data_IF_998370646076
#
_entry.id   IF_998370646076
#
_cell.length_a   1.000
_cell.length_b   1.000
_cell.length_c   1.000
_cell.angle_alpha   90.00
_cell.angle_beta   90.00
_cell.angle_gamma   90.00
#
_symmetry.space_group_name_H-M   'P 1'
#
loop_
_entity.id
_entity.type
_entity.pdbx_description
1 polymer ?
#
# COMPACT_ATOMS: atom_id res chain seq x y z
N UNK A 1 -36.81 -57.33 40.20
CA UNK A 1 -36.66 -55.95 39.12
C UNK A 1 -36.15 -56.73 38.12
N UNK A 2 -37.07 -56.18 36.89
CA UNK A 2 -36.82 -56.67 35.65
C UNK A 2 -35.65 -56.17 35.15
N UNK A 3 -34.75 -56.69 34.32
CA UNK A 3 -33.75 -56.46 33.23
C UNK A 3 -34.11 -56.84 31.68
N UNK A 4 -34.84 -55.56 31.15
CA UNK A 4 -35.10 -55.89 29.63
C UNK A 4 -33.45 -55.63 28.69
N UNK A 5 -33.70 -57.00 28.54
CA UNK A 5 -32.61 -57.37 27.32
C UNK A 5 -33.26 -56.57 25.99
N UNK A 6 -32.64 -56.00 25.11
CA UNK A 6 -33.00 -55.06 24.15
C UNK A 6 -31.76 -56.34 23.13
N UNK A 7 -32.42 -57.16 21.92
CA UNK A 7 -32.57 -57.93 20.91
C UNK A 7 -32.06 -56.90 19.83
N UNK A 8 -30.74 -57.07 19.51
CA UNK A 8 -30.08 -55.87 18.43
C UNK A 8 -30.08 -57.22 17.23
N UNK A 9 -30.66 -57.00 16.01
CA UNK A 9 -30.49 -58.12 15.01
C UNK A 9 -29.47 -57.67 13.86
N UNK A 10 -28.79 -58.65 13.44
CA UNK A 10 -27.79 -58.20 12.99
C UNK A 10 -28.49 -58.47 11.02
N UNK A 11 -29.15 -56.96 10.30
CA UNK A 11 -28.76 -56.73 9.23
C UNK A 11 -28.65 -55.60 8.32
N UNK A 12 -27.92 -56.33 7.39
CA UNK A 12 -26.67 -55.84 6.04
C UNK A 12 -25.45 -55.46 5.86
N UNK A 13 -24.55 -56.19 5.51
CA UNK A 13 -23.34 -56.20 5.38
C UNK A 13 -23.51 -55.91 3.61
N UNK A 14 -23.67 -54.12 3.81
CA UNK A 14 -23.21 -53.46 2.25
C UNK A 14 -22.13 -53.75 1.80
N UNK A 15 -22.12 -54.91 0.93
CA UNK A 15 -20.55 -55.17 -0.24
C UNK A 15 -20.21 -53.39 -1.15
N UNK A 16 -19.31 -53.00 -0.62
CA UNK A 16 -18.58 -51.84 -0.93
C UNK A 16 -18.37 -51.99 -2.05
N UNK A 17 -18.77 -51.92 -3.52
CA UNK A 17 -18.44 -52.44 -4.83
C UNK A 17 -17.06 -51.14 -4.63
N UNK A 18 -15.76 -51.51 -4.47
CA UNK A 18 -14.93 -51.26 -5.48
C UNK A 18 -14.58 -50.63 -6.91
N UNK A 19 -15.12 -49.19 -7.11
CA UNK A 19 -15.02 -49.05 -8.35
C UNK A 19 -13.31 -48.99 -8.80
N UNK A 20 -13.20 -49.14 -9.96
CA UNK A 20 -11.88 -49.10 -10.49
C UNK A 20 -11.76 -48.02 -11.09
N UNK A 21 -11.13 -47.27 -10.19
CA UNK A 21 -10.55 -45.65 -11.23
C UNK A 21 -9.95 -46.03 -12.13
N UNK A 22 -10.16 -46.33 -13.51
CA UNK A 22 -9.74 -46.25 -14.78
C UNK A 22 -8.73 -45.58 -14.69
N UNK A 23 -7.07 -45.27 -14.31
CA UNK A 23 -6.22 -44.17 -14.28
C UNK A 23 -6.52 -44.08 -16.13
N UNK A 24 -6.96 -42.69 -16.23
CA UNK A 24 -6.83 -41.83 -17.46
C UNK A 24 -5.97 -41.27 -17.79
N UNK A 25 -4.56 -42.19 -18.43
CA UNK A 25 -3.78 -41.61 -18.73
C UNK A 25 -3.72 -40.30 -19.55
N UNK A 26 -3.22 -39.22 -18.50
CA UNK A 26 -3.23 -37.81 -19.14
C UNK A 26 -2.49 -37.78 -20.05
N UNK A 27 -2.68 -37.09 -21.35
CA UNK A 27 -1.38 -36.85 -22.16
C UNK A 27 -0.78 -35.91 -21.55
N UNK A 28 0.35 -36.12 -21.31
CA UNK A 28 1.49 -35.14 -20.88
C UNK A 28 1.24 -33.96 -22.04
N UNK A 29 0.30 -33.08 -21.45
CA UNK A 29 0.78 -31.80 -22.05
C UNK A 29 2.06 -31.36 -21.83
N UNK A 30 2.74 -30.99 -23.26
CA UNK A 30 4.04 -30.34 -23.39
C UNK A 30 4.06 -28.98 -22.31
N UNK A 31 4.25 -28.65 -20.93
CA UNK A 31 4.25 -27.77 -20.55
C UNK A 31 5.57 -27.06 -20.79
N UNK A 32 5.37 -25.94 -21.52
CA UNK A 32 5.84 -24.80 -22.55
C UNK A 32 6.76 -24.31 -21.64
N UNK A 33 7.95 -24.27 -21.24
CA UNK A 33 9.09 -23.64 -20.50
C UNK A 33 9.16 -22.13 -20.89
N UNK A 34 8.29 -21.79 -20.14
CA UNK A 34 8.07 -20.60 -20.22
C UNK A 34 9.31 -19.84 -19.81
N UNK A 35 9.93 -19.01 -20.37
CA UNK A 35 11.23 -18.33 -20.44
C UNK A 35 11.07 -17.33 -19.52
N UNK A 36 11.26 -16.99 -18.17
CA UNK A 36 10.93 -16.08 -17.32
C UNK A 36 11.76 -14.64 -17.89
N UNK A 37 13.03 -14.75 -18.06
CA UNK A 37 13.56 -13.68 -17.97
C UNK A 37 13.08 -12.70 -19.13
N UNK A 38 12.61 -13.61 -20.65
CA UNK A 38 12.16 -12.84 -21.50
C UNK A 38 10.38 -12.40 -21.11
N UNK A 39 10.09 -12.56 -20.43
CA UNK A 39 8.75 -12.50 -20.17
C UNK A 39 8.90 -11.58 -19.18
N UNK A 40 10.01 -11.34 -18.36
CA UNK A 40 10.21 -10.17 -17.30
C UNK A 40 10.42 -9.13 -18.18
N UNK A 41 11.82 -9.16 -19.28
CA UNK A 41 11.94 -7.87 -20.09
C UNK A 41 10.56 -7.31 -20.44
N UNK A 42 9.86 -8.00 -21.23
CA UNK A 42 8.81 -7.69 -22.27
C UNK A 42 7.37 -6.57 -21.26
N UNK A 43 7.77 -6.94 -19.68
CA UNK A 43 6.93 -6.58 -18.69
C UNK A 43 7.84 -4.72 -18.73
N UNK A 44 8.74 -5.59 -18.49
CA UNK A 44 9.51 -3.75 -18.07
C UNK A 44 9.65 -2.66 -19.72
N UNK A 45 9.68 -3.07 -20.42
CA UNK A 45 9.77 -2.27 -21.86
C UNK A 45 8.37 -1.82 -22.22
N UNK A 46 7.32 -2.97 -21.58
CA UNK A 46 6.00 -2.52 -21.82
C UNK A 46 5.85 -1.38 -20.76
N UNK A 47 6.26 -1.21 -19.62
CA UNK A 47 6.26 -0.30 -18.31
C UNK A 47 6.68 0.85 -18.81
N UNK A 48 7.85 0.94 -19.35
CA UNK A 48 8.76 2.03 -19.72
C UNK A 48 7.98 2.99 -20.53
N UNK A 49 7.53 1.42 -22.05
CA UNK A 49 6.83 2.63 -23.39
C UNK A 49 5.24 3.14 -22.66
N UNK A 50 4.78 2.58 -21.31
CA UNK A 50 3.66 3.87 -21.04
C UNK A 50 3.72 4.87 -20.21
N UNK A 51 5.22 4.86 -19.33
CA UNK A 51 5.91 6.07 -18.70
C UNK A 51 6.00 7.00 -19.89
N UNK A 52 6.62 6.75 -20.88
CA UNK A 52 7.33 7.60 -21.65
C UNK A 52 5.98 8.15 -22.52
N UNK A 53 4.65 7.53 -23.15
CA UNK A 53 3.47 7.96 -23.15
C UNK A 53 2.30 8.84 -22.63
N UNK A 54 2.89 8.23 -20.98
CA UNK A 54 1.68 9.08 -20.13
C UNK A 54 2.48 10.05 -19.44
N UNK A 55 3.66 10.92 -20.13
CA UNK A 55 4.07 12.10 -19.96
C UNK A 55 2.72 12.96 -20.30
N UNK A 56 1.34 12.63 -20.39
CA UNK A 56 0.60 13.79 -19.99
C UNK A 56 -0.67 13.06 -18.62
N UNK A 57 -0.40 12.21 -18.14
CA UNK A 57 -1.22 11.52 -17.53
C UNK A 57 -0.89 11.81 -16.37
N UNK A 58 -1.76 12.02 -14.87
CA UNK A 58 -1.27 12.09 -13.52
C UNK A 58 -0.47 10.21 -13.18
N UNK A 59 0.64 10.65 -13.15
CA UNK A 59 1.46 9.36 -12.09
C UNK A 59 0.81 9.77 -10.29
N UNK A 60 0.67 8.83 -10.00
CA UNK A 60 0.80 8.85 -8.20
C UNK A 60 1.81 8.26 -7.65
N UNK A 61 2.13 8.49 -6.26
CA UNK A 61 3.17 7.96 -5.39
C UNK A 61 2.60 8.02 -4.11
N UNK A 62 3.07 6.75 -3.54
CA UNK A 62 3.13 6.58 -2.24
C UNK A 62 4.47 6.85 -1.43
N UNK A 63 4.24 8.25 -1.18
CA UNK A 63 5.60 8.07 -0.59
C UNK A 63 5.73 8.44 1.37
N UNK A 64 7.04 7.69 1.92
CA UNK A 64 6.65 7.84 3.73
C UNK A 64 7.48 8.77 3.64
N UNK A 65 6.55 9.72 4.78
CA UNK A 65 7.16 11.29 5.26
C UNK A 65 6.34 11.33 6.82
N UNK A 66 7.59 11.60 7.71
CA UNK A 66 6.99 11.89 8.49
C UNK A 66 6.47 10.57 9.93
N UNK A 67 6.90 9.59 9.64
CA UNK A 67 6.01 8.44 9.83
C UNK A 67 4.74 7.71 9.82
N UNK A 68 4.40 8.91 8.71
CA UNK A 68 3.03 8.35 7.61
C UNK A 68 3.06 8.00 6.32
N UNK A 69 2.50 7.58 5.83
CA UNK A 69 2.42 7.13 3.99
C UNK A 69 0.98 7.94 3.56
N UNK A 70 1.71 8.74 2.41
CA UNK A 70 0.20 9.66 2.03
C UNK A 70 0.81 9.26 0.29
N UNK A 71 -0.22 9.21 -0.20
CA UNK A 71 -0.89 8.76 -1.59
C UNK A 71 -0.81 10.18 -2.34
N UNK A 72 0.11 10.79 -3.01
CA UNK A 72 0.39 11.95 -3.60
C UNK A 72 0.55 12.16 -5.06
N UNK A 73 0.39 12.87 -5.62
CA UNK A 73 0.06 13.25 -6.99
C UNK A 73 0.44 14.45 -7.39
N UNK A 74 0.97 15.36 -8.28
CA UNK A 74 1.14 16.25 -9.16
C UNK A 74 0.23 17.64 -8.15
N UNK A 75 0.83 18.17 -7.42
CA UNK A 75 -0.22 19.85 -6.95
C UNK A 75 -0.77 19.51 -5.84
N UNK A 76 -0.52 18.20 -5.29
CA UNK A 76 -1.46 17.73 -4.03
C UNK A 76 -0.34 18.88 -3.09
N UNK A 77 -1.39 18.92 -1.53
CA UNK A 77 -1.08 19.43 -0.88
C UNK A 77 -0.76 18.48 0.45
N UNK A 78 0.11 18.26 1.37
CA UNK A 78 0.28 17.28 2.66
C UNK A 78 0.58 18.21 3.45
N UNK A 79 -0.10 18.14 4.56
CA UNK A 79 0.22 18.73 5.89
C UNK A 79 1.11 17.90 7.05
N UNK A 80 2.20 18.09 7.33
CA UNK A 80 3.05 16.88 8.09
C UNK A 80 2.94 17.65 9.58
N UNK A 81 2.84 16.87 10.17
CA UNK A 81 2.55 17.06 11.93
C UNK A 81 4.14 17.30 12.19
N UNK A 82 4.04 18.60 13.06
CA UNK A 82 5.62 19.07 13.43
C UNK A 82 6.32 20.26 12.82
N UNK A 83 7.25 20.76 13.70
CA UNK A 83 8.36 21.32 12.65
C UNK A 83 9.56 21.26 12.20
N UNK A 84 9.07 20.80 11.17
CA UNK A 84 10.83 20.58 10.32
C UNK A 84 11.18 21.58 10.04
N UNK A 85 12.90 21.04 10.11
CA UNK A 85 14.31 22.16 10.02
C UNK A 85 14.27 22.29 8.64
N UNK A 86 13.02 22.86 8.11
CA UNK A 86 12.97 23.59 6.77
C UNK A 86 12.51 25.15 6.46
N UNK A 87 12.88 25.68 5.74
CA UNK A 87 12.09 27.24 5.49
C UNK A 87 11.72 26.70 4.37
N UNK A 88 10.82 28.12 4.78
CA UNK A 88 9.50 28.32 3.47
C UNK A 88 10.15 28.59 2.34
N UNK A 89 9.81 27.68 0.71
CA UNK A 89 10.21 27.99 -0.49
C UNK A 89 11.15 26.98 -0.79
N UNK A 90 11.74 26.30 0.64
CA UNK A 90 12.77 25.12 0.68
C UNK A 90 11.98 24.09 -0.93
N UNK A 91 12.78 23.66 -1.59
CA UNK A 91 12.92 22.73 -2.24
C UNK A 91 13.63 21.23 -1.73
N UNK A 92 12.64 20.74 -1.78
CA UNK A 92 13.02 18.84 -1.25
C UNK A 92 12.45 17.45 -1.83
N UNK A 93 13.57 17.11 -1.97
CA UNK A 93 13.35 15.22 -2.62
C UNK A 93 12.32 14.60 -1.76
N UNK A 94 11.80 13.73 -2.09
CA UNK A 94 10.80 13.02 -0.97
C UNK A 94 10.99 11.43 -1.66
N UNK A 95 12.40 11.02 -0.63
CA UNK A 95 13.58 9.93 -1.04
C UNK A 95 12.27 8.43 -0.93
N UNK A 96 11.54 8.48 0.07
CA UNK A 96 11.06 7.31 0.79
C UNK A 96 10.00 7.17 -0.11
N UNK A 97 10.28 6.53 -1.40
CA UNK A 97 8.91 6.71 -2.27
C UNK A 97 8.25 4.63 -2.60
N UNK A 98 7.23 4.63 -1.94
CA UNK A 98 6.71 2.76 -1.71
C UNK A 98 6.35 2.29 -3.08
N UNK A 99 5.57 3.27 -3.38
CA UNK A 99 4.75 2.55 -4.80
C UNK A 99 5.04 3.92 -5.72
N UNK A 100 4.57 3.70 -7.28
CA UNK A 100 4.52 4.70 -7.89
C UNK A 100 3.43 4.06 -9.00
N UNK A 101 2.30 4.90 -9.59
CA UNK A 101 1.18 4.18 -10.18
C UNK A 101 0.78 4.85 -11.40
N UNK A 102 0.66 4.68 -12.86
CA UNK A 102 0.00 5.34 -13.42
C UNK A 102 -1.53 4.87 -13.50
N UNK A 103 -2.34 5.10 -14.77
CA UNK A 103 -3.29 4.56 -15.19
C UNK A 103 -3.81 2.88 -15.47
N UNK A 104 -2.47 2.23 -16.22
CA UNK A 104 -2.48 1.46 -16.41
C UNK A 104 -1.44 0.19 -16.21
N UNK A 105 -0.49 0.71 -15.19
CA UNK A 105 0.72 -0.10 -14.44
C UNK A 105 0.70 0.20 -13.02
N UNK A 106 1.41 -0.24 -12.10
CA UNK A 106 2.05 -0.01 -10.61
C UNK A 106 3.25 -0.58 -10.36
N UNK A 107 4.43 0.48 -10.03
CA UNK A 107 5.34 -0.01 -9.51
C UNK A 107 5.56 -0.16 -7.98
N UNK A 108 6.03 -1.19 -7.65
CA UNK A 108 5.54 -1.37 -5.99
C UNK A 108 7.37 -1.79 -5.55
N UNK A 109 8.29 -1.00 -4.64
CA UNK A 109 9.22 -0.74 -4.13
C UNK A 109 9.31 -1.96 -3.10
N UNK A 110 10.30 -2.76 -2.68
CA UNK A 110 10.96 -3.97 -2.03
C UNK A 110 12.00 -3.42 -0.87
N UNK A 111 11.42 -2.68 0.25
CA UNK A 111 10.15 -1.81 0.50
C UNK A 111 10.39 -0.66 -0.23
N UNK A 112 11.49 0.27 -0.73
CA UNK A 112 11.37 1.11 -1.56
C UNK A 112 11.50 0.79 -2.89
N UNK A 113 11.33 2.32 -3.92
CA UNK A 113 11.76 1.79 -5.09
C UNK A 113 13.12 2.57 -5.38
N UNK A 114 13.70 2.78 -5.91
CA UNK A 114 15.47 2.92 -6.43
C UNK A 114 15.16 4.45 -6.93
N UNK A 115 16.20 5.34 -6.25
CA UNK A 115 16.04 7.29 -6.37
C UNK A 115 16.21 7.40 -7.76
N UNK A 116 17.25 6.18 -8.72
CA UNK A 116 16.59 6.89 -9.82
C UNK A 116 15.45 6.34 -10.57
N UNK A 117 15.45 5.17 -10.47
CA UNK A 117 13.64 5.14 -10.81
C UNK A 117 12.65 5.64 -11.24
N UNK A 118 12.32 6.81 -9.92
CA UNK A 118 11.10 7.38 -9.45
C UNK A 118 11.54 8.95 -8.59
N UNK A 119 11.61 9.89 -8.84
CA UNK A 119 11.82 10.98 -8.41
C UNK A 119 10.41 11.29 -7.93
N UNK A 120 10.22 12.59 -6.66
CA UNK A 120 9.20 13.03 -6.01
C UNK A 120 9.83 14.48 -5.41
N UNK A 121 9.08 15.61 -6.50
CA UNK A 121 9.59 17.00 -6.17
C UNK A 121 8.56 17.80 -5.05
N UNK A 122 8.84 18.38 -4.03
CA UNK A 122 8.16 18.98 -3.26
C UNK A 122 8.69 20.22 -2.88
N UNK A 123 7.73 21.35 -2.84
CA UNK A 123 8.28 22.61 -1.65
C UNK A 123 7.72 22.97 -0.54
N UNK A 124 8.27 23.59 0.27
CA UNK A 124 7.45 24.02 1.80
C UNK A 124 6.75 25.03 1.29
N UNK A 125 5.36 25.06 1.24
CA UNK A 125 4.77 26.58 1.00
C UNK A 125 4.05 27.25 2.38
N UNK A 126 3.95 26.61 3.80
CA UNK A 126 3.27 27.20 4.94
C UNK A 126 4.18 26.26 5.85
N UNK A 127 4.01 27.15 7.02
CA UNK A 127 4.45 26.69 8.31
C UNK A 127 3.48 27.62 9.43
N UNK A 128 2.48 26.13 10.11
CA UNK A 128 1.70 27.03 10.70
C UNK A 128 1.56 26.52 12.00
N UNK A 129 0.63 26.58 13.04
CA UNK A 129 0.15 25.82 13.61
C UNK A 129 -1.41 25.02 13.78
N UNK A 130 -1.93 24.18 14.02
CA UNK A 130 -2.82 23.40 14.26
C UNK A 130 -4.21 24.36 14.79
N UNK A 131 -5.31 24.13 14.12
CA UNK A 131 -6.72 24.70 14.96
C UNK A 131 -6.10 24.85 16.36
N UNK A 132 -6.12 25.53 17.08
CA UNK A 132 -6.31 25.01 18.97
C UNK A 132 -8.00 24.30 19.32
N UNK A 133 -6.95 23.05 20.11
CA UNK A 133 -8.65 22.46 20.55
C UNK A 133 -8.52 23.13 22.27
N UNK A 134 -9.22 23.31 22.46
CA UNK A 134 -9.71 23.41 24.24
C UNK A 134 -10.21 22.14 24.90
N UNK A 135 -9.11 21.57 25.93
CA UNK A 135 -9.01 20.71 26.76
C UNK A 135 -9.66 21.10 28.11
N UNK A 136 -11.18 20.78 28.22
CA UNK A 136 -11.70 21.49 29.60
C UNK A 136 -11.74 20.02 30.11
N UNK A 137 -11.22 20.53 31.73
CA UNK A 137 -11.45 18.87 32.89
C UNK A 137 -12.04 19.89 34.05
N UNK A 138 -13.20 19.65 34.51
CA UNK A 138 -13.58 19.19 35.54
C UNK A 138 -13.74 18.59 36.74
N UNK A 139 -13.05 18.75 37.57
CA UNK A 139 -13.34 17.44 38.54
C UNK A 139 -14.67 17.40 40.05
N UNK A 140 -15.64 16.55 39.86
CA UNK A 140 -16.19 16.95 40.33
C UNK A 140 -15.79 16.79 41.90
N UNK A 141 -16.95 17.50 42.55
CA UNK A 141 -16.75 17.77 43.97
C UNK A 141 -15.78 17.97 44.01
N UNK A 142 -14.23 18.60 43.47
CA UNK A 142 -13.65 19.81 43.52
C UNK A 142 -13.83 21.16 42.96
N UNK A 143 -13.65 22.31 43.49
CA UNK A 143 -13.86 23.42 42.96
C UNK A 143 -12.52 23.97 41.90
N UNK A 144 -11.85 22.50 41.36
CA UNK A 144 -11.01 23.13 40.68
C UNK A 144 -11.55 22.51 38.78
N UNK A 145 -11.10 23.41 38.02
CA UNK A 145 -11.63 23.44 36.67
C UNK A 145 -9.91 23.87 36.03
N UNK A 146 -9.55 23.20 34.93
CA UNK A 146 -8.76 23.58 33.82
C UNK A 146 -9.18 23.73 32.49
N UNK A 147 -8.70 24.45 32.16
CA UNK A 147 -8.79 24.74 30.67
C UNK A 147 -7.66 25.22 29.89
N UNK A 148 -7.13 24.36 28.84
CA UNK A 148 -6.26 24.02 28.03
C UNK A 148 -6.30 24.23 27.01
N UNK A 149 -5.40 25.51 26.31
CA UNK A 149 -5.83 24.79 24.89
C UNK A 149 -4.45 24.64 24.38
N UNK A 150 -4.33 23.66 23.49
CA UNK A 150 -3.30 22.91 22.91
C UNK A 150 -3.57 23.26 21.16
N UNK A 151 -2.22 23.68 20.72
CA UNK A 151 -1.85 23.51 19.50
C UNK A 151 -0.73 22.94 18.87
N UNK A 152 -0.40 22.56 17.90
CA UNK A 152 0.26 21.74 17.63
C UNK A 152 1.01 22.34 15.84
N UNK A 153 2.31 22.63 16.16
CA UNK A 153 3.20 22.72 14.81
C UNK A 153 2.99 21.98 13.42
N UNK A 154 2.59 22.48 12.73
CA UNK A 154 2.52 21.75 11.45
C UNK A 154 3.23 22.58 9.92
N UNK A 155 3.71 21.72 8.91
CA UNK A 155 4.43 22.32 8.01
C UNK A 155 3.38 21.70 6.68
N UNK A 156 3.39 22.64 5.95
CA UNK A 156 2.74 22.21 4.57
C UNK A 156 3.60 22.20 3.10
N UNK A 157 3.59 21.02 2.76
CA UNK A 157 4.71 20.79 1.59
C UNK A 157 3.30 20.66 0.05
N UNK A 158 3.91 21.06 -0.87
CA UNK A 158 3.45 21.29 -1.88
C UNK A 158 3.63 20.42 -2.83
N UNK A 159 3.42 18.79 -3.44
CA UNK A 159 3.95 18.22 -4.24
C UNK A 159 4.15 19.25 -5.73
N UNK A 160 5.48 19.09 -6.16
CA UNK A 160 5.75 19.71 -7.46
C UNK A 160 5.44 19.22 -8.69
N UNK A 161 6.26 17.74 -8.23
CA UNK A 161 5.96 16.51 -9.75
C UNK A 161 6.59 15.48 -9.13
N UNK A 162 6.13 14.22 -10.24
CA UNK A 162 6.05 12.84 -9.65
C UNK A 162 6.55 12.34 -10.68
N UNK A 163 7.74 11.99 -10.87
CA UNK A 163 8.59 11.70 -12.59
C UNK A 163 8.53 9.96 -12.02
N UNK A 164 8.73 9.49 -12.87
CA UNK A 164 9.02 7.78 -13.10
C UNK A 164 10.06 7.92 -14.29
N UNK A 165 11.56 7.28 -14.20
CA UNK A 165 12.19 6.92 -15.54
C UNK A 165 12.02 5.82 -16.13
N UNK A 166 11.13 4.93 -15.85
CA UNK A 166 11.56 3.32 -16.07
C UNK A 166 12.24 2.95 -14.86
N UNK A 167 12.38 1.70 -15.19
CA UNK A 167 13.22 0.55 -14.72
C UNK A 167 14.22 -0.13 -15.40
N UNK A 168 15.74 0.84 -14.88
CA UNK A 168 16.37 -0.05 -15.58
C UNK A 168 16.71 -1.68 -14.74
N UNK A 169 17.59 -2.51 -15.44
CA UNK A 169 18.00 -4.05 -14.85
C UNK A 169 18.80 -3.83 -14.16
#
# INVERSE_FOLDING_TARGET
MLRRLVSISPSSLRLFSSRLYSATSSSSENAEIIDTDRVKNDVFQSISNEIQAEKRHRLFAVVYVNGRQWKVSDGDLINLEGNLPLSVGDEIKLEKVLMVGGANFSLFGRPLLEPHAVTVDAVVVEKKTTNPEAHYVHLNHHQTKFLNWKSDEATVVRIKSVTAKGVEQ
#
